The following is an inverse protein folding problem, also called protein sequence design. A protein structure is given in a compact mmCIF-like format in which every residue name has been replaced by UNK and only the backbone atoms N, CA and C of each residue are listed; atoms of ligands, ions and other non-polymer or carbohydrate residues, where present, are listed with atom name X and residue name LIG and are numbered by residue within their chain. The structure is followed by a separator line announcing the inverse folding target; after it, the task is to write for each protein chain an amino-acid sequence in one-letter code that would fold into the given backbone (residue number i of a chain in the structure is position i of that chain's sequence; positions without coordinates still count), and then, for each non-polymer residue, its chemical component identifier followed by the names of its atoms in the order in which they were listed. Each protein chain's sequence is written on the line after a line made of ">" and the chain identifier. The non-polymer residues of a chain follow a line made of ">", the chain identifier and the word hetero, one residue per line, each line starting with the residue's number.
data_IF_047710559835
#
_entry.id   IF_047710559835
#
_cell.length_a   1.000
_cell.length_b   1.000
_cell.length_c   1.000
_cell.angle_alpha   90.00
_cell.angle_beta   90.00
_cell.angle_gamma   90.00
#
_symmetry.space_group_name_H-M   'P 1'
#
loop_
_entity.id
_entity.type
_entity.pdbx_description
1 polymer ?
#
# COMPACT_ATOMS: atom_id res chain seq x y z
N UNK A 1 12.25 0.73 35.53
CA UNK A 1 13.56 -0.08 34.57
C UNK A 1 14.75 -0.42 35.00
N UNK A 2 14.86 -1.07 36.17
CA UNK A 2 16.28 -0.98 36.39
C UNK A 2 16.43 -2.67 36.23
N UNK A 3 15.34 -3.46 36.18
CA UNK A 3 15.45 -4.85 35.61
C UNK A 3 14.93 -5.33 34.02
N UNK A 4 14.44 -4.20 33.45
CA UNK A 4 14.25 -4.56 32.13
C UNK A 4 14.84 -5.36 31.24
N UNK A 5 15.89 -5.83 31.79
CA UNK A 5 17.13 -6.84 30.56
C UNK A 5 16.98 -8.17 31.14
N UNK A 6 16.60 -8.22 32.69
CA UNK A 6 16.10 -9.86 33.68
C UNK A 6 14.83 -9.96 32.91
N UNK A 7 13.79 -9.20 33.34
CA UNK A 7 12.53 -9.05 32.61
C UNK A 7 12.38 -9.76 30.95
N UNK A 8 12.95 -9.12 30.66
CA UNK A 8 12.84 -9.84 28.58
C UNK A 8 13.80 -11.14 28.73
N UNK A 9 14.50 -11.32 29.66
CA UNK A 9 15.73 -12.92 29.14
C UNK A 9 14.21 -13.88 29.82
N UNK A 10 13.48 -13.86 30.85
CA UNK A 10 12.98 -14.31 31.04
C UNK A 10 11.45 -14.42 30.30
N UNK A 11 10.94 -13.55 29.86
CA UNK A 11 9.54 -13.63 28.93
C UNK A 11 10.42 -14.71 27.43
N UNK A 12 11.84 -13.96 27.04
CA UNK A 12 12.26 -14.25 26.02
C UNK A 12 11.98 -16.11 26.03
N UNK A 13 12.72 -16.47 27.23
CA UNK A 13 12.76 -18.40 27.46
C UNK A 13 11.68 -18.43 27.64
N UNK A 14 9.98 -18.02 28.27
CA UNK A 14 8.71 -18.28 28.02
C UNK A 14 8.18 -18.25 26.61
N UNK A 15 7.76 -17.85 26.30
CA UNK A 15 7.65 -17.49 25.07
C UNK A 15 8.61 -18.70 23.56
N UNK A 16 9.63 -18.97 23.85
CA UNK A 16 10.38 -20.12 23.23
C UNK A 16 9.44 -21.41 23.81
N UNK A 17 8.67 -21.63 24.50
CA UNK A 17 7.72 -22.86 25.11
C UNK A 17 6.72 -23.39 24.47
N UNK A 18 6.36 -22.32 23.24
CA UNK A 18 5.17 -22.78 22.87
C UNK A 18 5.14 -21.99 21.30
N UNK A 19 4.83 -22.50 20.15
CA UNK A 19 4.62 -21.54 18.79
C UNK A 19 4.10 -20.27 18.91
N UNK A 20 4.11 -19.43 17.54
CA UNK A 20 3.34 -18.35 17.60
C UNK A 20 1.84 -18.52 17.44
N UNK A 21 1.45 -19.20 17.21
CA UNK A 21 -0.18 -19.65 16.68
C UNK A 21 -0.72 -20.40 18.06
N UNK A 22 0.16 -20.70 19.33
CA UNK A 22 -0.17 -20.94 20.48
C UNK A 22 -0.03 -20.24 21.23
N UNK A 23 0.82 -18.80 21.46
CA UNK A 23 0.37 -17.67 21.64
C UNK A 23 -0.75 -16.81 21.43
N UNK A 24 -0.67 -16.83 20.38
CA UNK A 24 -2.02 -16.05 19.57
C UNK A 24 -3.32 -16.63 20.17
N UNK A 25 -3.57 -17.72 20.31
CA UNK A 25 -4.72 -18.63 20.92
C UNK A 25 -5.25 -18.55 22.28
N UNK A 26 -3.70 -18.56 23.27
CA UNK A 26 -3.90 -17.96 24.59
C UNK A 26 -3.93 -16.70 24.83
N UNK A 27 -3.61 -15.61 23.85
CA UNK A 27 -3.60 -14.27 24.33
C UNK A 27 -4.92 -13.87 23.83
N UNK A 28 -5.70 -14.48 23.04
CA UNK A 28 -6.94 -14.30 22.20
C UNK A 28 -7.98 -13.62 23.00
N UNK A 29 -8.74 -12.68 23.16
CA UNK A 29 -9.85 -12.45 24.14
C UNK A 29 -9.00 -11.63 25.18
N UNK A 30 -7.62 -11.42 25.72
CA UNK A 30 -7.49 -11.20 26.65
C UNK A 30 -7.39 -9.61 26.93
N UNK A 31 -8.47 -8.94 27.76
CA UNK A 31 -8.59 -7.59 27.78
C UNK A 31 -7.26 -7.05 28.16
N UNK A 32 -6.70 -6.99 28.91
CA UNK A 32 -5.56 -6.39 29.92
C UNK A 32 -4.40 -6.50 29.28
N UNK A 33 -3.85 -7.10 28.00
CA UNK A 33 -3.05 -7.36 27.38
C UNK A 33 -2.95 -7.01 25.99
N UNK A 34 -2.24 -6.16 25.37
CA UNK A 34 -2.23 -5.92 24.47
C UNK A 34 -0.85 -6.03 23.40
N UNK A 35 -1.24 -7.57 22.53
CA UNK A 35 -0.19 -8.39 21.91
C UNK A 35 -0.63 -7.74 20.60
N UNK A 36 0.30 -8.36 19.32
CA UNK A 36 -0.03 -8.85 18.02
C UNK A 36 1.16 -9.68 18.20
N UNK A 37 0.65 -10.04 16.74
CA UNK A 37 1.98 -10.93 15.46
C UNK A 37 2.77 -10.11 14.85
N UNK A 38 4.11 -10.22 14.82
CA UNK A 38 4.82 -10.24 13.99
C UNK A 38 4.80 -10.68 12.49
N UNK A 39 4.17 -10.01 11.46
CA UNK A 39 3.91 -10.09 10.35
C UNK A 39 5.28 -9.97 9.72
N UNK A 40 4.97 -10.91 8.81
CA UNK A 40 6.21 -10.79 7.00
C UNK A 40 5.17 -10.05 6.30
N UNK A 41 6.07 -9.19 5.41
CA UNK A 41 5.05 -8.65 4.55
C UNK A 41 4.36 -9.10 3.13
N UNK A 42 4.78 -10.79 3.51
CA UNK A 42 3.78 -11.53 2.33
C UNK A 42 2.26 -12.24 2.97
N UNK A 43 2.41 -11.63 4.80
CA UNK A 43 1.39 -12.51 5.08
C UNK A 43 0.28 -11.83 5.37
N UNK A 44 0.50 -10.37 5.04
CA UNK A 44 -0.56 -8.89 4.39
C UNK A 44 -1.57 -9.27 3.88
N UNK A 45 -1.24 -10.17 2.56
CA UNK A 45 -2.73 -9.81 1.58
C UNK A 45 -3.61 -10.89 1.76
N UNK A 46 -3.47 -11.72 2.78
CA UNK A 46 -4.42 -12.94 3.76
C UNK A 46 -4.84 -12.07 4.95
N UNK A 47 -4.53 -10.78 5.64
CA UNK A 47 -4.31 -10.27 6.65
C UNK A 47 -5.41 -9.90 7.10
N UNK A 48 -6.85 -10.45 7.88
CA UNK A 48 -8.00 -10.18 7.54
C UNK A 48 -8.31 -8.51 7.79
N UNK A 49 -7.49 -7.56 8.33
CA UNK A 49 -7.30 -6.57 9.01
C UNK A 49 -7.32 -5.81 7.11
N UNK A 50 -5.98 -6.12 6.90
CA UNK A 50 -5.40 -5.44 5.63
C UNK A 50 -7.32 -5.90 4.24
N UNK A 51 -7.76 -7.39 4.42
CA UNK A 51 -8.58 -7.34 3.64
C UNK A 51 -9.60 -6.48 3.72
N UNK A 52 -10.21 -6.27 5.20
CA UNK A 52 -11.53 -5.57 5.96
C UNK A 52 -11.32 -3.72 5.28
N UNK A 53 -10.04 -3.41 5.23
CA UNK A 53 -9.98 -2.17 4.87
C UNK A 53 -9.37 -1.89 3.60
N UNK A 54 -8.92 -2.84 2.43
CA UNK A 54 -8.72 -2.53 1.25
C UNK A 54 -7.73 -1.92 1.25
N UNK A 55 -6.40 -2.40 2.24
CA UNK A 55 -5.28 -1.50 2.09
C UNK A 55 -4.27 -2.08 0.55
N UNK A 56 -4.45 -3.71 0.28
CA UNK A 56 -4.35 -4.03 -1.18
C UNK A 56 -5.62 -4.27 -1.84
N UNK A 57 -5.25 -3.54 -2.90
CA UNK A 57 -6.24 -3.58 -3.84
C UNK A 57 -5.69 -4.12 -5.07
N UNK A 58 -6.41 -4.72 -5.97
CA UNK A 58 -6.53 -5.70 -7.53
C UNK A 58 -6.11 -4.11 -8.35
N UNK A 59 -5.52 -3.77 -8.91
CA UNK A 59 -5.46 -2.90 -10.10
C UNK A 59 -4.80 -3.71 -11.74
N UNK A 60 -5.94 -3.18 -12.63
CA UNK A 60 -5.29 -3.68 -14.10
C UNK A 60 -4.39 -3.38 -14.49
N UNK A 61 -2.84 -3.37 -14.27
CA UNK A 61 -1.98 -2.30 -15.27
C UNK A 61 -1.77 -2.41 -16.18
N UNK A 62 -1.91 -1.28 -16.97
CA UNK A 62 -1.51 -1.59 -18.46
C UNK A 62 -0.18 -2.12 -19.17
N UNK A 63 0.99 -2.25 -18.39
CA UNK A 63 1.79 -3.25 -18.60
C UNK A 63 2.18 -4.42 -18.31
N UNK A 64 1.72 -4.56 -16.93
CA UNK A 64 1.68 -5.71 -16.30
C UNK A 64 0.74 -6.92 -15.71
N UNK A 65 -0.72 -6.32 -16.26
CA UNK A 65 -1.47 -6.90 -15.75
C UNK A 65 -2.24 -6.80 -14.70
N UNK A 66 -2.99 -7.52 -14.02
CA UNK A 66 -3.66 -7.81 -12.78
C UNK A 66 -2.80 -8.16 -11.81
N UNK A 67 -2.62 -7.04 -10.98
CA UNK A 67 -1.81 -6.71 -9.80
C UNK A 67 -2.06 -6.14 -8.59
N UNK A 68 -1.43 -6.64 -7.57
CA UNK A 68 -1.87 -6.09 -6.30
C UNK A 68 -1.17 -4.40 -5.99
N UNK A 69 -1.80 -3.55 -5.34
CA UNK A 69 -1.33 -2.69 -5.10
C UNK A 69 -1.78 -2.04 -3.88
N UNK A 70 -0.72 -1.15 -3.04
CA UNK A 70 -0.99 -0.37 -1.86
C UNK A 70 -1.87 0.59 -1.96
N UNK A 71 -2.79 0.53 -0.77
CA UNK A 71 -3.90 1.34 -1.18
C UNK A 71 -3.59 2.58 0.01
N UNK A 72 -4.01 3.94 0.17
CA UNK A 72 -4.04 4.75 1.76
C UNK A 72 -4.21 4.07 2.43
N UNK A 73 -3.67 3.56 3.74
CA UNK A 73 -4.08 3.38 4.96
C UNK A 73 -5.11 4.18 5.71
N UNK A 74 -5.57 5.13 4.89
CA UNK A 74 -6.95 6.09 5.21
C UNK A 74 -8.13 6.37 4.52
N UNK A 75 -9.51 5.40 5.25
CA UNK A 75 -10.65 5.81 4.75
C UNK A 75 -11.14 7.06 4.83
N UNK A 76 -12.16 7.54 4.31
CA UNK A 76 -13.02 8.64 4.09
C UNK A 76 -14.25 8.06 3.98
N UNK A 77 -15.12 8.43 4.78
CA UNK A 77 -16.63 8.76 4.63
C UNK A 77 -17.49 9.39 3.59
N UNK A 78 -17.14 10.72 3.36
CA UNK A 78 -17.70 11.50 2.74
C UNK A 78 -17.55 11.50 0.94
N UNK A 79 -15.89 11.16 1.20
CA UNK A 79 -14.95 10.83 -0.14
C UNK A 79 -14.76 9.97 -0.18
N UNK A 80 -15.06 8.55 -0.92
CA UNK A 80 -14.48 7.40 -0.40
C UNK A 80 -13.08 7.68 -1.67
N UNK A 81 -11.86 7.01 -1.10
CA UNK A 81 -11.27 6.68 -2.17
C UNK A 81 -11.41 6.04 -3.40
N UNK A 82 -10.69 5.87 -4.52
CA UNK A 82 -11.31 5.23 -6.01
C UNK A 82 -9.48 5.57 -6.17
N UNK A 83 -9.13 4.11 -6.57
CA UNK A 83 -8.01 3.95 -8.26
C UNK A 83 -8.61 4.34 -8.86
N UNK A 84 -8.17 5.68 -9.47
CA UNK A 84 -8.97 5.59 -10.83
C UNK A 84 -7.81 5.72 -12.05
N UNK A 85 -6.51 6.19 -11.80
CA UNK A 85 -5.64 5.73 -13.28
C UNK A 85 -4.75 5.27 -12.70
N UNK A 86 -3.32 4.71 -12.86
CA UNK A 86 -1.83 4.30 -12.64
C UNK A 86 -1.25 5.89 -12.69
N UNK A 87 0.13 5.96 -12.26
CA UNK A 87 1.26 7.12 -12.75
C UNK A 87 0.96 6.70 -14.28
N UNK A 88 1.40 7.73 -14.93
CA UNK A 88 1.24 8.05 -16.53
C UNK A 88 2.22 7.06 -16.59
N UNK A 89 2.60 6.96 -18.00
CA UNK A 89 3.90 6.52 -18.95
C UNK A 89 4.35 8.11 -18.94
N UNK A 90 5.78 7.93 -19.21
CA UNK A 90 6.54 9.31 -19.93
C UNK A 90 5.67 9.53 -21.06
N UNK A 91 5.39 10.89 -20.98
CA UNK A 91 4.69 11.70 -21.91
C UNK A 91 3.58 11.32 -22.24
N UNK A 92 2.53 10.37 -21.35
CA UNK A 92 1.38 9.86 -21.32
C UNK A 92 0.34 11.29 -22.11
N UNK A 93 0.29 12.20 -21.30
CA UNK A 93 -0.69 13.30 -21.22
C UNK A 93 -0.17 14.16 -21.27
N UNK A 94 1.08 14.60 -22.24
CA UNK A 94 1.21 15.46 -22.62
C UNK A 94 0.90 16.30 -23.91
N UNK A 95 0.11 15.28 -24.77
CA UNK A 95 -0.84 16.20 -26.15
C UNK A 95 -2.11 16.40 -25.21
N UNK A 96 -2.64 16.03 -24.74
CA UNK A 96 -3.52 16.00 -23.86
C UNK A 96 -3.60 17.78 -23.17
N UNK A 97 -2.69 17.56 -22.22
CA UNK A 97 -2.72 19.25 -21.63
C UNK A 97 -1.73 19.83 -22.37
N UNK A 98 -1.73 19.90 -23.54
CA UNK A 98 -1.25 21.01 -24.39
C UNK A 98 -2.77 21.88 -25.41
N UNK A 99 -3.43 20.67 -25.86
CA UNK A 99 -4.33 20.88 -26.42
C UNK A 99 -5.72 21.59 -25.82
N UNK A 100 -5.59 21.00 -24.38
CA UNK A 100 -7.09 20.57 -24.03
C UNK A 100 -7.03 22.12 -22.33
N UNK A 101 -5.69 21.91 -22.06
CA UNK A 101 -5.41 22.87 -21.19
C UNK A 101 -4.79 24.23 -21.60
N UNK A 102 -4.31 24.55 -22.56
CA UNK A 102 -3.22 25.19 -23.05
C UNK A 102 -3.73 25.96 -24.40
N UNK A 103 -4.71 25.30 -24.92
CA UNK A 103 -4.99 25.71 -26.42
C UNK A 103 -4.24 25.61 -27.77
N UNK A 104 -3.25 24.77 -27.50
CA UNK A 104 -2.02 24.25 -28.45
C UNK A 104 -3.42 23.43 -29.82
N UNK A 105 -2.26 23.86 -30.53
CA UNK A 105 -3.02 23.21 -31.95
C UNK A 105 -1.96 22.28 -32.43
N UNK A 106 -2.72 20.91 -33.09
CA UNK A 106 -2.08 19.73 -33.68
C UNK A 106 -0.58 20.37 -34.33
N UNK A 107 -0.63 21.78 -34.82
CA UNK A 107 0.45 21.98 -35.95
C UNK A 107 1.68 22.39 -34.77
N UNK A 108 1.21 23.18 -33.84
CA UNK A 108 2.17 23.72 -32.63
C UNK A 108 2.82 22.09 -31.87
N UNK A 109 1.82 21.32 -31.79
CA UNK A 109 2.34 19.65 -31.40
C UNK A 109 3.46 18.98 -31.76
N UNK A 110 3.50 19.33 -33.60
CA UNK A 110 4.24 18.74 -34.26
C UNK A 110 5.38 19.22 -34.55
N UNK A 111 5.30 20.87 -34.29
CA UNK A 111 6.39 21.47 -34.71
C UNK A 111 7.13 21.61 -33.26
N UNK A 112 7.00 21.07 -31.72
CA UNK A 112 7.30 20.63 -30.51
C UNK A 112 8.05 19.63 -30.98
N UNK A 113 7.58 18.48 -31.35
CA UNK A 113 7.97 17.48 -31.42
C UNK A 113 9.50 17.32 -32.37
N UNK A 114 9.16 17.94 -33.67
CA UNK A 114 10.26 17.98 -34.48
C UNK A 114 11.36 18.87 -33.84
N UNK A 115 11.20 19.55 -32.92
CA UNK A 115 12.40 20.39 -32.38
C UNK A 115 13.25 19.64 -30.71
N UNK A 116 12.36 18.60 -30.50
CA UNK A 116 12.74 17.50 -29.60
C UNK A 116 12.43 18.28 -28.43
N UNK A 117 11.54 18.73 -27.70
CA UNK A 117 10.81 19.77 -26.87
C UNK A 117 9.84 18.82 -26.25
N UNK A 118 9.19 18.09 -27.11
CA UNK A 118 8.30 17.07 -26.04
C UNK A 118 8.45 15.82 -26.80
N UNK A 119 7.76 14.79 -26.51
CA UNK A 119 7.82 13.25 -26.92
C UNK A 119 7.09 12.93 -27.95
#
# INVERSE_FOLDING_TARGET
>A
YENRRELVELLDAHFLTRTSAEWEESLRGNSDIIWERVQRNLDLPSDPQVVANDYIVQYNHPAIGLSNWLQTPVNYSKTPLSTRKMAPALGENTEETLVDLLGYTWDDIVALKDKNVIL
#
